data_IF_064937986350
#
_entry.id   IF_064937986350
#
_cell.length_a   1.000
_cell.length_b   1.000
_cell.length_c   1.000
_cell.angle_alpha   90.00
_cell.angle_beta   90.00
_cell.angle_gamma   90.00
#
_symmetry.space_group_name_H-M   'P 1'
#
loop_
_entity.id
_entity.type
_entity.pdbx_description
1 polymer ?
#
# COMPACT_ATOMS: atom_id res chain seq x y z
N UNK A 1 0.28 2.86 -10.70
CA UNK A 1 1.04 3.94 -10.69
C UNK A 1 0.82 4.40 -9.01
N UNK A 2 1.23 5.15 -8.00
CA UNK A 2 1.23 4.96 -6.77
C UNK A 2 0.52 6.23 -6.22
N UNK A 3 -0.63 5.97 -5.63
CA UNK A 3 -1.50 6.82 -5.27
C UNK A 3 -1.21 7.33 -3.67
N UNK A 4 -0.84 8.49 -2.69
CA UNK A 4 -1.00 9.51 -1.52
C UNK A 4 -2.24 9.25 -0.93
N UNK A 5 -2.37 8.08 0.06
CA UNK A 5 -3.84 7.96 0.70
C UNK A 5 -3.51 7.90 1.99
N UNK A 6 -4.62 8.59 2.98
CA UNK A 6 -4.96 8.35 4.58
C UNK A 6 -5.72 6.78 4.75
N UNK A 7 -5.25 5.85 4.89
CA UNK A 7 -5.43 4.63 5.56
C UNK A 7 -5.57 4.80 7.09
N UNK A 8 -6.59 3.88 7.11
CA UNK A 8 -7.14 3.16 8.27
C UNK A 8 -7.80 1.79 8.45
N UNK A 9 -7.30 1.38 9.51
CA UNK A 9 -8.17 -0.40 9.62
C UNK A 9 -9.82 -0.23 9.79
N UNK A 10 -10.60 -1.02 10.08
CA UNK A 10 -12.49 -0.98 9.99
C UNK A 10 -12.95 0.16 11.45
N UNK A 11 -11.78 -0.56 12.63
CA UNK A 11 -11.95 0.63 13.71
C UNK A 11 -11.92 2.01 13.64
N UNK A 12 -11.24 2.78 12.19
CA UNK A 12 -11.24 3.85 12.04
C UNK A 12 -9.96 4.92 13.15
N UNK A 13 -9.63 3.98 13.69
CA UNK A 13 -8.43 4.97 14.65
C UNK A 13 -6.83 4.77 13.91
N UNK A 14 -5.90 5.35 14.67
CA UNK A 14 -4.91 5.57 13.75
C UNK A 14 -4.40 5.71 13.00
N UNK A 15 -4.88 6.90 11.95
CA UNK A 15 -5.11 6.99 10.51
C UNK A 15 -3.48 7.45 10.19
N UNK A 16 -3.11 7.12 9.17
CA UNK A 16 -1.60 7.46 8.37
C UNK A 16 -1.95 7.51 6.70
N UNK A 17 -0.42 8.01 6.23
CA UNK A 17 -0.98 8.43 4.83
C UNK A 17 -0.06 7.15 4.32
N UNK A 18 0.11 6.75 3.18
CA UNK A 18 1.26 5.59 2.53
C UNK A 18 0.73 5.82 0.61
N UNK A 19 2.01 5.24 0.28
CA UNK A 19 1.90 5.87 -1.60
C UNK A 19 1.25 4.44 -1.82
N UNK A 20 -0.06 4.19 -2.02
CA UNK A 20 -0.60 2.90 -2.63
C UNK A 20 -0.75 2.94 -3.95
N UNK A 21 -0.27 1.03 -4.50
CA UNK A 21 -0.61 0.58 -5.41
C UNK A 21 -1.38 -0.22 -5.95
N UNK A 22 -2.82 0.22 -6.71
CA UNK A 22 -3.36 -0.94 -7.23
C UNK A 22 -2.97 -1.97 -7.79
N UNK A 23 -2.19 -3.19 -7.43
CA UNK A 23 -1.34 -3.76 -8.82
C UNK A 23 -2.62 -4.88 -8.73
N UNK A 24 -3.05 -5.42 -10.07
CA UNK A 24 -3.16 -6.02 -10.12
C UNK A 24 -2.91 -7.59 -11.20
N UNK A 25 -1.17 -7.19 -11.18
CA UNK A 25 -0.56 -8.54 -11.57
C UNK A 25 0.73 -8.70 -10.79
N UNK A 26 1.50 -10.20 -11.01
CA UNK A 26 2.21 -10.55 -10.34
C UNK A 26 3.65 -9.60 -10.65
N UNK A 27 3.52 -8.64 -12.24
CA UNK A 27 5.05 -8.15 -12.70
C UNK A 27 4.86 -6.47 -11.35
N UNK A 28 3.66 -6.14 -11.71
CA UNK A 28 3.72 -5.12 -10.88
C UNK A 28 3.86 -5.32 -9.00
N UNK A 29 3.65 -6.12 -8.46
CA UNK A 29 4.14 -6.55 -7.28
C UNK A 29 5.21 -6.63 -7.38
N UNK A 30 6.17 -7.57 -8.27
CA UNK A 30 7.54 -7.35 -8.11
C UNK A 30 8.12 -6.18 -8.44
N UNK A 31 7.80 -4.92 -9.35
CA UNK A 31 8.11 -3.77 -9.49
C UNK A 31 8.07 -2.91 -8.26
N UNK A 32 6.68 -3.35 -7.47
CA UNK A 32 6.91 -2.33 -6.47
C UNK A 32 7.57 -2.99 -5.37
N UNK A 33 7.70 -4.19 -5.04
CA UNK A 33 8.91 -4.61 -4.12
C UNK A 33 10.17 -4.38 -4.46
N UNK A 34 10.87 -3.97 -5.64
CA UNK A 34 11.88 -3.54 -6.18
C UNK A 34 12.17 -2.09 -6.27
N UNK A 35 10.90 -0.89 -5.94
CA UNK A 35 10.92 0.01 -5.72
C UNK A 35 10.98 0.48 -4.26
N UNK A 36 10.71 -0.67 -3.32
CA UNK A 36 10.53 -0.43 -2.19
C UNK A 36 11.66 0.48 -1.32
N UNK A 37 10.88 1.69 -0.95
CA UNK A 37 11.93 2.65 -0.43
C UNK A 37 12.09 2.14 1.52
N UNK A 38 13.10 2.97 1.92
CA UNK A 38 13.46 2.73 3.46
C UNK A 38 12.13 2.12 4.33
N UNK A 39 10.70 2.78 4.18
CA UNK A 39 9.91 2.72 4.57
C UNK A 39 8.82 1.26 4.51
N UNK A 40 9.49 0.37 3.69
CA UNK A 40 9.14 -0.85 3.41
C UNK A 40 8.16 -0.47 2.50
N UNK A 41 7.19 -2.24 2.45
CA UNK A 41 6.13 -2.39 1.43
C UNK A 41 5.41 -3.61 2.54
N UNK A 42 3.95 -3.18 2.34
CA UNK A 42 3.09 -4.29 3.22
C UNK A 42 1.77 -4.48 2.12
N UNK A 43 1.34 -5.58 1.99
CA UNK A 43 0.42 -6.05 1.45
C UNK A 43 -1.11 -5.70 2.02
N UNK A 44 -1.79 -5.23 1.37
CA UNK A 44 -3.71 -4.79 1.96
C UNK A 44 -4.25 -5.54 1.22
N UNK A 45 -5.43 -6.33 2.21
CA UNK A 45 -6.14 -6.84 1.77
C UNK A 45 -7.64 -5.81 1.65
N UNK A 46 -8.79 -6.34 2.08
CA UNK A 46 -10.25 -5.68 1.76
C UNK A 46 -10.07 -4.63 2.81
N UNK A 47 -9.35 -4.48 3.57
CA UNK A 47 -9.00 -2.97 4.73
C UNK A 47 -10.08 -2.90 5.69
N UNK A 48 -10.73 -4.24 5.91
CA UNK A 48 -11.52 -4.02 7.25
C UNK A 48 -10.36 -4.32 8.31
#
# INVERSE_FOLDING_TARGET
MAESKRLTGWGRTAPTVASVVAASSAVQLADALQAAGPRGVIPRGLGR
#
